data_IF_849637837632
#
_entry.id   IF_849637837632
#
_cell.length_a   1.000
_cell.length_b   1.000
_cell.length_c   1.000
_cell.angle_alpha   90.00
_cell.angle_beta   90.00
_cell.angle_gamma   90.00
#
_symmetry.space_group_name_H-M   'P 1'
#
loop_
_entity.id
_entity.type
_entity.pdbx_description
1 polymer ?
#
# COMPACT_ATOMS: atom_id res chain seq x y z
N UNK A 1 17.84 -17.08 14.46
CA UNK A 1 16.12 -17.39 14.39
C UNK A 1 15.84 -16.70 12.71
N UNK A 2 15.32 -16.88 12.06
CA UNK A 2 14.73 -16.49 10.58
C UNK A 2 13.47 -15.91 11.03
N UNK A 3 13.26 -14.89 11.54
CA UNK A 3 12.06 -14.58 11.88
C UNK A 3 11.31 -13.78 10.81
N UNK A 4 10.68 -14.05 9.65
CA UNK A 4 9.58 -13.75 9.13
C UNK A 4 8.62 -13.35 9.56
N UNK A 5 7.71 -12.44 9.11
CA UNK A 5 6.06 -11.73 9.14
C UNK A 5 5.52 -11.50 7.98
N UNK A 6 4.61 -12.50 7.93
CA UNK A 6 3.72 -12.41 6.01
C UNK A 6 2.97 -12.20 6.51
N UNK A 7 1.71 -11.02 5.34
CA UNK A 7 0.65 -11.59 5.11
C UNK A 7 -0.14 -12.85 5.01
N UNK A 8 -0.91 -13.11 5.24
CA UNK A 8 -1.65 -14.46 5.18
C UNK A 8 -2.38 -14.86 4.01
N UNK A 9 -1.82 -15.16 3.00
CA UNK A 9 -2.55 -15.74 1.47
C UNK A 9 -1.94 -14.03 0.62
N UNK A 10 -1.38 -13.43 1.05
CA UNK A 10 -1.19 -12.55 0.64
C UNK A 10 -0.91 -12.68 -1.10
N UNK A 11 -0.36 -13.61 -1.74
CA UNK A 11 -0.02 -14.02 -3.25
C UNK A 11 -1.05 -14.45 -3.72
N UNK A 12 -2.16 -15.67 -2.93
CA UNK A 12 -3.57 -15.37 -3.78
C UNK A 12 -4.46 -14.58 -3.86
N UNK A 13 -4.27 -13.14 -2.38
CA UNK A 13 -5.62 -12.35 -2.22
C UNK A 13 -5.14 -11.36 -3.36
N UNK A 14 -3.96 -10.80 -3.48
CA UNK A 14 -3.49 -9.61 -4.29
C UNK A 14 -3.07 -10.43 -5.56
N UNK A 15 -3.63 -11.55 -6.36
CA UNK A 15 -3.01 -11.85 -7.36
C UNK A 15 -4.31 -11.12 -8.77
N UNK A 16 -3.65 -10.21 -9.23
CA UNK A 16 -4.86 -9.58 -10.34
C UNK A 16 -4.55 -10.05 -11.42
N UNK A 17 -4.75 -11.18 -12.16
CA UNK A 17 -4.66 -11.88 -13.11
C UNK A 17 -3.09 -12.50 -13.78
N UNK A 18 -2.43 -12.85 -12.29
CA UNK A 18 -1.12 -12.88 -12.89
C UNK A 18 -0.25 -12.20 -12.03
N UNK A 19 -0.22 -11.04 -12.05
CA UNK A 19 0.43 -9.60 -11.38
C UNK A 19 0.11 -9.86 -9.32
N UNK A 20 1.52 -9.39 -8.76
CA UNK A 20 1.36 -9.23 -7.58
C UNK A 20 0.82 -7.74 -7.32
N UNK A 21 -0.92 -7.28 -6.84
CA UNK A 21 -1.45 -6.17 -6.47
C UNK A 21 -1.42 -5.04 -7.76
N UNK A 22 -1.82 -4.24 -7.68
CA UNK A 22 -1.89 -3.15 -8.97
C UNK A 22 -1.02 -2.28 -9.86
N UNK A 23 -0.75 -2.23 -10.90
CA UNK A 23 0.12 -1.49 -11.78
C UNK A 23 -0.60 -0.28 -12.21
N UNK A 24 -0.07 1.33 -11.81
CA UNK A 24 -0.52 1.81 -12.16
C UNK A 24 -0.66 2.65 -13.54
N UNK A 25 -0.14 2.14 -14.50
CA UNK A 25 0.29 2.18 -15.90
C UNK A 25 -1.07 1.64 -16.16
N UNK A 26 -1.75 0.21 -15.56
CA UNK A 26 -3.16 0.06 -15.99
C UNK A 26 -3.94 1.29 -16.57
N UNK A 27 -3.96 2.25 -15.23
CA UNK A 27 -4.82 3.49 -15.73
C UNK A 27 -5.06 3.84 -16.76
N UNK A 28 -4.32 3.73 -18.23
CA UNK A 28 -4.17 4.13 -19.25
C UNK A 28 -4.54 3.00 -20.45
N UNK A 29 -4.15 1.70 -20.07
CA UNK A 29 -4.91 1.11 -20.71
C UNK A 29 -6.33 0.85 -20.90
N UNK A 30 -6.94 0.97 -19.69
CA UNK A 30 -7.93 0.55 -19.03
C UNK A 30 -9.04 2.29 -19.28
N UNK A 31 -8.55 2.95 -18.62
CA UNK A 31 -9.44 4.53 -18.85
C UNK A 31 -8.97 5.37 -19.30
N UNK A 32 -7.78 5.49 -20.10
CA UNK A 32 -6.94 6.14 -20.81
C UNK A 32 -6.86 7.48 -20.27
N UNK A 33 -6.48 7.07 -18.95
CA UNK A 33 -5.90 8.13 -17.98
C UNK A 33 -4.67 8.10 -17.70
N UNK A 34 -3.75 9.20 -18.24
CA UNK A 34 -2.32 9.47 -18.85
C UNK A 34 -2.27 10.08 -17.08
N UNK A 35 -2.83 10.60 -16.55
CA UNK A 35 -2.76 11.37 -15.37
C UNK A 35 -2.33 10.21 -14.36
N UNK A 36 -2.73 9.11 -14.67
CA UNK A 36 -3.09 8.29 -13.21
C UNK A 36 -1.83 7.27 -12.97
N UNK A 37 -1.50 7.07 -14.42
CA UNK A 37 -0.06 6.51 -14.88
C UNK A 37 1.16 7.13 -14.26
N UNK A 38 0.95 8.50 -14.16
CA UNK A 38 2.48 9.17 -13.21
C UNK A 38 1.96 9.11 -11.81
N UNK A 39 0.97 9.27 -11.60
CA UNK A 39 -0.04 9.50 -9.82
C UNK A 39 -0.46 8.94 -9.19
N UNK A 40 -1.01 7.94 -9.96
CA UNK A 40 -1.67 6.91 -8.97
C UNK A 40 -0.95 5.81 -8.26
N UNK A 41 0.00 6.08 -7.88
CA UNK A 41 0.80 5.13 -7.11
C UNK A 41 0.31 5.01 -5.77
N UNK A 42 -0.02 6.32 -4.96
CA UNK A 42 -0.91 5.93 -3.75
C UNK A 42 -2.35 5.25 -3.87
N UNK A 43 -2.45 5.73 -5.07
CA UNK A 43 -4.06 4.71 -4.87
C UNK A 43 -3.93 3.39 -5.63
N UNK A 44 -3.32 2.81 -6.39
CA UNK A 44 -2.83 1.52 -6.49
C UNK A 44 -2.30 0.93 -4.86
N UNK A 45 -1.48 1.47 -3.94
CA UNK A 45 -0.90 1.18 -2.90
C UNK A 45 -2.04 0.95 -2.02
N UNK A 46 -2.85 2.09 -1.73
CA UNK A 46 -4.29 2.03 -0.91
C UNK A 46 -5.64 0.81 -1.69
N UNK A 47 -5.87 0.78 -2.86
CA UNK A 47 -6.31 -0.61 -3.16
C UNK A 47 -6.13 -1.74 -3.23
N UNK A 48 -4.84 -2.44 -3.40
CA UNK A 48 -3.96 -2.99 -2.32
C UNK A 48 -4.54 -3.47 -0.90
N UNK A 49 -3.92 -2.58 -0.79
CA UNK A 49 -4.65 -2.70 0.82
C UNK A 49 -5.84 -2.89 1.48
N UNK A 50 -6.92 -2.37 0.79
CA UNK A 50 -8.34 -2.45 0.99
C UNK A 50 -8.75 -3.65 0.94
N UNK A 51 -8.37 -4.32 -1.22
CA UNK A 51 -8.68 -5.58 -1.45
C UNK A 51 -8.59 -6.60 -0.42
N UNK A 52 -7.01 -6.44 0.30
CA UNK A 52 -6.39 -7.38 0.83
C UNK A 52 -7.17 -7.63 2.48
N UNK A 53 -7.52 -6.72 3.32
CA UNK A 53 -7.99 -6.70 4.60
C UNK A 53 -9.53 -6.89 4.34
N UNK A 54 -10.10 -6.28 3.37
CA UNK A 54 -11.55 -6.52 2.93
C UNK A 54 -11.75 -8.06 2.99
N UNK A 55 -10.36 -8.89 2.53
CA UNK A 55 -10.75 -10.60 2.17
C UNK A 55 -10.12 -11.27 3.16
N UNK A 56 -9.58 -10.46 4.06
CA UNK A 56 -9.10 -11.35 5.44
C UNK A 56 -10.00 -10.90 6.64
N UNK A 57 -11.00 -9.97 6.67
CA UNK A 57 -11.49 -9.01 7.87
C UNK A 57 -12.87 -8.89 7.64
N UNK A 58 -14.27 -9.55 8.15
CA UNK A 58 -15.09 -9.57 7.04
C UNK A 58 -15.73 -8.15 7.47
N UNK A 59 -14.96 -7.16 8.58
CA UNK A 59 -15.68 -5.91 9.36
C UNK A 59 -15.38 -5.26 7.97
N UNK A 60 -14.15 -5.38 7.19
CA UNK A 60 -13.54 -4.17 6.33
C UNK A 60 -14.39 -4.96 4.73
N UNK A 61 -15.64 -5.39 4.88
CA UNK A 61 -15.98 -5.97 3.45
C UNK A 61 -17.03 -5.20 2.58
N UNK A 62 -17.33 -4.35 3.45
CA UNK A 62 -18.17 -3.14 2.71
C UNK A 62 -17.41 -1.87 2.31
N UNK A 63 -15.78 -1.95 2.25
CA UNK A 63 -15.09 -1.07 1.55
C UNK A 63 -14.63 -1.22 0.82
N UNK A 64 -14.67 -2.53 -0.22
CA UNK A 64 -14.76 -2.70 -1.66
C UNK A 64 -15.67 -3.68 -2.63
N UNK A 65 -16.17 -3.05 -4.06
CA UNK A 65 -17.11 -4.29 -3.85
C UNK A 65 -16.69 -5.76 -4.16
N UNK A 66 -18.17 -6.20 -3.89
CA UNK A 66 -18.40 -7.72 -3.58
C UNK A 66 -17.31 -8.40 -4.40
N UNK A 67 -16.97 -8.26 -6.26
CA UNK A 67 -16.54 -8.62 -6.77
C UNK A 67 -14.72 -8.56 -6.62
N UNK A 68 -14.55 -7.89 -5.78
CA UNK A 68 -13.07 -8.55 -5.24
C UNK A 68 -13.46 -8.92 -4.05
N UNK A 69 -14.18 -9.71 -3.95
CA UNK A 69 -13.71 -10.61 -2.60
C UNK A 69 -14.08 -12.31 -3.31
N UNK A 70 -12.75 -12.59 -2.47
CA UNK A 70 -13.12 -14.20 -2.49
C UNK A 70 -13.06 -14.81 -3.62
N UNK A 71 -12.56 -14.44 -4.85
CA UNK A 71 -12.99 -14.23 -5.95
C UNK A 71 -11.51 -14.16 -6.90
N UNK A 72 -11.04 -14.27 -8.34
CA UNK A 72 -10.10 -14.27 -8.92
C UNK A 72 -10.71 -12.78 -9.06
N UNK A 73 -9.44 -11.50 -9.22
CA UNK A 73 -9.97 -10.20 -9.55
C UNK A 73 -8.79 -10.19 -10.95
N UNK A 74 -10.01 -9.40 -11.81
CA UNK A 74 -9.62 -8.85 -13.16
C UNK A 74 -8.62 -7.54 -13.15
N UNK A 75 -7.55 -6.80 -14.09
CA UNK A 75 -7.31 -5.73 -14.04
C UNK A 75 -8.32 -4.81 -13.80
N UNK A 76 -9.51 -4.96 -15.09
CA UNK A 76 -10.54 -3.70 -15.12
C UNK A 76 -11.47 -3.54 -13.81
N UNK A 77 -12.05 -4.55 -13.11
CA UNK A 77 -12.43 -4.82 -12.10
C UNK A 77 -11.69 -3.77 -11.18
N UNK A 78 -10.01 -4.16 -10.78
CA UNK A 78 -9.14 -3.44 -9.78
C UNK A 78 -8.80 -1.89 -9.99
N UNK A 79 -8.86 -2.06 -11.45
CA UNK A 79 -8.87 -0.44 -11.99
C UNK A 79 -9.99 0.48 -11.96
N UNK A 80 -10.78 -0.24 -11.89
CA UNK A 80 -12.90 0.71 -11.78
C UNK A 80 -12.44 1.09 -10.15
N UNK A 81 -12.13 0.30 -9.33
CA UNK A 81 -12.30 0.34 -8.05
C UNK A 81 -10.88 1.80 -7.64
N UNK A 82 -10.00 1.25 -8.06
CA UNK A 82 -9.00 2.24 -7.93
C UNK A 82 -9.57 3.27 -8.38
N UNK A 83 -9.57 4.00 -9.79
CA UNK A 83 -10.73 4.62 -9.96
C UNK A 83 -11.29 5.66 -9.31
N UNK A 84 -12.03 4.83 -8.59
CA UNK A 84 -13.18 5.48 -7.33
C UNK A 84 -12.81 5.89 -6.40
N UNK A 85 -11.08 5.50 -5.56
CA UNK A 85 -10.65 5.64 -4.68
C UNK A 85 -9.78 7.03 -5.24
N UNK A 86 -9.14 7.06 -6.37
CA UNK A 86 -8.74 8.31 -6.65
C UNK A 86 -9.53 9.29 -6.51
N UNK A 87 -10.93 9.46 -6.62
CA UNK A 87 -11.45 10.25 -6.55
C UNK A 87 -11.88 10.85 -4.76
N UNK A 88 -11.28 9.94 -3.84
CA UNK A 88 -10.85 10.59 -2.48
C UNK A 88 -9.78 10.70 -2.16
N UNK A 89 -8.57 10.23 -2.75
CA UNK A 89 -7.60 10.44 -2.47
C UNK A 89 -7.07 12.22 -3.35
N UNK A 90 -7.72 11.88 -4.46
CA UNK A 90 -7.02 13.37 -5.10
C UNK A 90 -5.66 13.57 -5.80
N UNK A 91 -4.98 12.69 -6.34
CA UNK A 91 -3.66 12.63 -6.44
C UNK A 91 -3.16 14.16 -7.38
N UNK A 92 -2.10 14.73 -6.68
CA UNK A 92 -2.01 16.36 -7.18
C UNK A 92 -0.99 15.71 -8.46
N UNK A 93 -0.40 16.78 -9.27
CA UNK A 93 0.75 17.09 -9.78
C UNK A 93 2.14 16.10 -8.94
N UNK A 94 2.17 16.13 -7.58
CA UNK A 94 3.35 15.44 -7.17
C UNK A 94 2.85 14.02 -6.67
N UNK A 95 1.14 13.44 -6.95
CA UNK A 95 1.07 12.54 -6.09
C UNK A 95 0.52 12.75 -4.98
N UNK A 96 0.56 12.19 -3.93
CA UNK A 96 -0.15 12.34 -2.59
C UNK A 96 1.34 12.20 -1.82
N UNK A 97 1.96 13.44 -1.66
CA UNK A 97 3.34 13.38 -1.19
C UNK A 97 3.10 13.18 0.48
N UNK A 98 2.32 13.64 1.33
CA UNK A 98 2.39 13.67 2.27
C UNK A 98 1.21 12.16 3.69
N UNK A 99 1.69 11.51 4.34
CA UNK A 99 0.29 11.18 4.81
C UNK A 99 -0.80 11.58 5.36
N UNK A 100 -1.13 13.13 5.42
CA UNK A 100 -2.04 13.73 6.16
C UNK A 100 -3.14 13.70 5.13
N UNK A 101 -2.55 13.87 3.44
CA UNK A 101 -3.88 13.80 2.45
C UNK A 101 -4.32 12.80 2.34
N UNK A 102 -3.00 11.76 2.44
CA UNK A 102 -3.82 10.65 2.45
C UNK A 102 -4.78 9.67 3.68
N UNK A 103 -4.39 10.15 4.78
CA UNK A 103 -5.72 9.51 5.60
C UNK A 103 -6.93 10.49 5.59
N UNK A 104 -6.68 11.79 5.38
CA UNK A 104 -7.91 13.07 5.24
C UNK A 104 -8.84 12.11 4.03
N UNK A 105 -8.46 11.65 2.54
CA UNK A 105 -9.25 11.04 1.86
C UNK A 105 -9.64 9.80 2.05
N UNK A 106 -9.21 8.89 3.09
CA UNK A 106 -9.42 7.43 3.37
C UNK A 106 -10.48 8.09 4.55
N UNK A 107 -10.08 8.82 5.50
CA UNK A 107 -11.41 8.55 6.62
C UNK A 107 -12.53 9.25 5.85
N UNK A 108 -12.83 9.93 5.04
CA UNK A 108 -14.01 10.60 3.89
C UNK A 108 -14.26 9.39 3.40
N UNK A 109 -13.29 8.46 2.64
CA UNK A 109 -14.05 7.52 1.99
C UNK A 109 -15.03 6.14 2.78
N UNK A 110 -13.96 6.13 4.11
CA UNK A 110 -14.37 4.98 5.17
C UNK A 110 -15.69 5.41 5.50
N UNK A 111 -16.01 6.61 6.34
CA UNK A 111 -17.23 7.23 6.52
C UNK A 111 -18.11 7.47 5.77
N UNK A 112 -18.07 7.54 4.27
CA UNK A 112 -18.82 7.45 3.28
C UNK A 112 -19.63 5.73 2.77
N UNK A 113 -18.53 4.52 3.49
CA UNK A 113 -19.09 3.46 3.22
C UNK A 113 -19.35 2.93 4.91
N UNK A 114 -20.05 3.91 5.87
CA UNK A 114 -20.40 3.17 7.25
C UNK A 114 -19.78 3.17 7.88
N UNK A 115 -18.15 3.42 7.53
CA UNK A 115 -17.38 3.09 8.45
C UNK A 115 -16.15 3.87 9.14
N UNK A 116 -15.92 4.01 10.16
CA UNK A 116 -14.37 4.74 10.68
C UNK A 116 -13.22 4.23 10.70
N UNK A 117 -12.20 4.46 9.91
CA UNK A 117 -10.73 4.47 9.75
C UNK A 117 -9.81 4.97 10.63
N UNK A 118 -9.05 4.53 11.68
CA UNK A 118 -8.22 5.16 11.90
C UNK A 118 -6.91 4.94 11.88
N UNK A 119 -5.88 5.91 11.32
CA UNK A 119 -4.96 6.07 11.39
C UNK A 119 -3.54 5.46 12.14
N UNK A 120 -2.95 4.34 12.37
CA UNK A 120 -1.96 3.92 12.92
C UNK A 120 -0.82 4.49 12.56
N UNK A 121 -0.70 6.07 12.48
CA UNK A 121 0.54 6.87 11.92
C UNK A 121 1.50 6.31 12.87
N UNK A 122 3.39 6.53 12.00
CA UNK A 122 4.52 6.16 13.22
C UNK A 122 4.75 7.25 14.12
N UNK A 123 4.89 7.45 15.15
CA UNK A 123 4.15 8.12 15.96
C UNK A 123 5.70 8.27 16.53
N UNK A 124 6.60 7.44 16.73
CA UNK A 124 7.62 7.14 17.76
C UNK A 124 9.26 7.37 16.99
N UNK A 125 10.00 7.92 17.80
CA UNK A 125 11.21 8.52 17.79
C UNK A 125 11.69 7.42 15.97
N UNK A 126 12.27 8.31 15.17
CA UNK A 126 12.76 7.59 13.73
C UNK A 126 13.65 6.53 14.10
N UNK A 127 13.61 5.86 14.18
CA UNK A 127 14.91 4.74 14.40
C UNK A 127 14.11 3.66 14.09
N UNK A 128 15.27 2.74 13.22
CA UNK A 128 15.27 1.29 12.88
C UNK A 128 14.57 0.45 13.79
N UNK A 129 14.85 0.31 14.63
CA UNK A 129 13.81 -0.54 15.81
C UNK A 129 12.51 -0.12 15.81
N UNK A 130 12.31 1.21 16.09
CA UNK A 130 11.10 1.26 16.07
C UNK A 130 10.31 0.69 14.72
N UNK A 131 11.01 1.17 13.23
CA UNK A 131 10.55 1.10 12.57
C UNK A 131 9.82 -0.56 11.91
N UNK A 132 10.83 -1.32 12.55
CA UNK A 132 10.99 -2.84 12.49
C UNK A 132 10.17 -2.91 13.07
N UNK A 133 9.68 -2.86 14.63
CA UNK A 133 8.44 -2.88 15.60
C UNK A 133 7.21 -2.84 15.23
N UNK A 134 7.18 -1.25 14.56
CA UNK A 134 5.91 -0.91 13.56
C UNK A 134 5.39 -1.43 12.59
N UNK A 135 6.16 -2.14 11.67
CA UNK A 135 5.85 -3.31 10.27
C UNK A 135 5.45 -4.64 11.34
N UNK A 136 6.08 -4.98 11.75
CA UNK A 136 6.41 -6.57 12.34
C UNK A 136 4.74 -6.38 13.00
N UNK A 137 4.11 -5.28 13.81
CA UNK A 137 3.18 -5.07 14.83
C UNK A 137 1.53 -4.66 13.64
N UNK A 138 1.85 -3.97 12.67
CA UNK A 138 1.06 -3.94 11.68
C UNK A 138 0.71 -5.51 10.90
N UNK A 139 2.12 -6.70 10.10
CA UNK A 139 1.89 -7.53 9.73
C UNK A 139 1.52 -8.73 10.64
N UNK A 140 1.60 -8.74 11.45
CA UNK A 140 1.37 -9.51 12.20
C UNK A 140 -0.22 -9.81 12.86
N UNK A 141 -0.43 -8.29 13.01
CA UNK A 141 -2.35 -8.51 13.21
C UNK A 141 -2.73 -8.21 11.59
N UNK A 142 -2.09 -8.59 10.74
CA UNK A 142 -2.78 -8.89 9.40
C UNK A 142 -3.03 -7.58 8.58
N UNK A 143 -2.28 -6.35 8.48
CA UNK A 143 -2.46 -5.19 8.36
C UNK A 143 -1.28 -5.13 7.23
N UNK A 144 -1.10 -4.49 6.32
CA UNK A 144 -0.52 -4.34 5.31
C UNK A 144 0.05 -3.02 5.80
N UNK A 145 1.54 -2.31 5.10
CA UNK A 145 1.57 -0.91 5.50
C UNK A 145 1.95 -0.23 4.50
N UNK A 146 1.81 0.66 4.02
CA UNK A 146 1.84 2.02 3.29
C UNK A 146 3.17 2.33 3.70
N UNK A 147 3.88 2.58 2.76
CA UNK A 147 5.50 3.48 2.56
C UNK A 147 5.25 4.54 1.94
N UNK A 148 5.36 5.39 2.11
CA UNK A 148 5.98 6.57 1.00
C UNK A 148 7.33 6.72 1.04
N UNK A 149 8.05 7.48 0.00
CA UNK A 149 9.56 8.04 -0.03
C UNK A 149 9.47 9.16 -0.75
N UNK A 150 9.90 9.96 -0.53
CA UNK A 150 9.96 11.50 -1.31
C UNK A 150 11.74 11.49 -1.51
N UNK A 151 11.88 11.89 -2.67
CA UNK A 151 13.28 12.45 -3.29
C UNK A 151 14.59 11.27 -2.41
N UNK A 152 14.35 9.96 -2.48
CA UNK A 152 15.06 9.01 -2.51
C UNK A 152 16.06 8.42 -3.13
N UNK A 153 17.45 7.94 -2.89
CA UNK A 153 18.38 7.73 -4.21
C UNK A 153 17.68 6.13 -4.67
N UNK A 154 17.08 5.31 -3.93
CA UNK A 154 16.61 4.14 -4.97
C UNK A 154 15.41 4.66 -5.75
N UNK A 155 15.71 4.75 -7.08
CA UNK A 155 14.62 4.80 -7.87
C UNK A 155 13.53 4.42 -8.23
N UNK A 156 13.49 3.14 -7.43
CA UNK A 156 12.62 2.34 -7.62
C UNK A 156 11.36 2.98 -6.30
N UNK A 157 11.65 3.40 -5.28
CA UNK A 157 10.62 4.19 -4.49
C UNK A 157 10.95 6.06 -4.14
N UNK A 158 12.04 6.73 -5.63
CA UNK A 158 12.15 8.08 -5.04
C UNK A 158 11.09 8.97 -5.10
N UNK A 159 9.98 8.78 -5.79
CA UNK A 159 8.75 9.62 -5.27
C UNK A 159 7.75 8.70 -4.97
N UNK A 160 7.27 7.53 -4.29
CA UNK A 160 6.59 6.45 -4.54
C UNK A 160 5.55 6.10 -3.33
N UNK A 161 4.57 5.61 -3.85
CA UNK A 161 4.00 4.93 -2.64
C UNK A 161 3.99 2.81 -3.08
N UNK A 162 4.35 2.17 -2.14
CA UNK A 162 4.46 0.97 -2.14
C UNK A 162 3.62 0.44 -1.13
N UNK A 163 2.50 -0.91 -1.00
CA UNK A 163 2.80 -1.96 0.18
C UNK A 163 3.41 -2.94 0.33
N UNK A 164 3.84 -2.50 1.87
CA UNK A 164 4.73 -3.39 2.31
C UNK A 164 3.69 -4.49 3.02
N UNK A 165 3.97 -6.08 2.47
CA UNK A 165 3.51 -7.04 2.71
C UNK A 165 4.05 -8.28 4.08
N UNK A 166 5.28 -8.13 4.06
CA UNK A 166 6.47 -9.20 4.49
C UNK A 166 7.23 -8.35 5.08
N UNK A 167 8.10 -8.50 6.22
CA UNK A 167 9.32 -7.96 6.66
C UNK A 167 9.85 -9.50 7.64
N UNK A 168 11.22 -9.14 7.03
CA UNK A 168 11.82 -10.73 7.57
C UNK A 168 13.71 -10.22 7.74
N UNK A 169 14.27 -10.92 8.67
CA UNK A 169 15.75 -10.70 8.91
C UNK A 169 16.53 -11.57 7.99
N UNK A 170 17.15 -11.03 7.30
CA UNK A 170 18.28 -12.03 6.18
C UNK A 170 19.66 -11.10 6.00
N UNK A 171 21.09 -11.20 7.06
CA UNK A 171 21.82 -10.42 6.87
C UNK A 171 21.62 -8.73 7.11
N UNK A 172 20.32 -8.45 7.39
CA UNK A 172 19.53 -7.18 7.59
C UNK A 172 18.29 -6.98 7.45
N UNK A 173 17.03 -6.26 7.63
CA UNK A 173 16.11 -5.83 7.64
C UNK A 173 15.63 -6.18 6.64
N UNK A 174 15.28 -6.80 5.76
CA UNK A 174 14.23 -6.60 4.91
C UNK A 174 12.96 -6.35 4.26
N UNK A 175 12.24 -6.04 3.66
CA UNK A 175 10.51 -5.61 3.27
C UNK A 175 10.02 -6.26 1.71
N UNK A 176 9.21 -7.24 1.83
CA UNK A 176 8.55 -7.62 0.32
C UNK A 176 7.57 -6.46 0.05
N UNK A 177 7.04 -5.71 -0.88
CA UNK A 177 6.71 -5.01 -1.05
C UNK A 177 5.61 -5.30 -2.50
N UNK A 178 4.08 -5.41 -2.65
CA UNK A 178 3.59 -5.09 -3.57
C UNK A 178 4.07 -3.57 -4.46
N UNK A 179 5.08 -3.64 -5.67
CA UNK A 179 4.78 -2.51 -6.68
C UNK A 179 5.30 -2.80 -7.91
N UNK A 180 4.66 -1.83 -8.70
CA UNK A 180 4.51 -2.17 -10.31
C UNK A 180 3.80 -3.49 -10.28
N UNK A 181 2.81 -4.01 -10.07
CA UNK A 181 2.17 -5.39 -10.37
C UNK A 181 2.94 -6.38 -10.05
N UNK A 182 4.04 -6.41 -8.94
CA UNK A 182 5.10 -7.53 -8.96
C UNK A 182 5.57 -7.38 -7.32
N UNK A 183 6.42 -8.29 -6.70
CA UNK A 183 7.01 -8.29 -5.87
C UNK A 183 8.30 -7.81 -5.45
N UNK A 184 8.42 -7.04 -5.16
CA UNK A 184 9.88 -6.26 -4.63
C UNK A 184 10.29 -6.93 -3.27
N UNK A 185 11.58 -6.84 -3.56
CA UNK A 185 11.74 -6.73 -1.82
C UNK A 185 13.25 -5.82 -1.84
N UNK A 186 13.07 -4.68 -0.69
CA UNK A 186 13.75 -3.99 -0.10
C UNK A 186 14.50 -4.00 0.76
N UNK A 187 15.85 -3.48 0.87
CA UNK A 187 16.58 -3.32 1.99
C UNK A 187 16.56 -2.45 3.03
N UNK A 188 15.68 -2.78 4.04
CA UNK A 188 14.57 -1.60 5.52
C UNK A 188 15.95 -0.61 5.79
N UNK A 189 16.85 -1.11 5.93
CA UNK A 189 18.28 -0.73 6.94
C UNK A 189 18.79 0.67 5.74
N UNK A 190 19.16 -0.15 4.74
CA UNK A 190 19.11 1.15 3.36
C UNK A 190 18.53 1.97 3.11
N UNK A 191 17.35 1.53 2.94
CA UNK A 191 16.18 2.63 3.11
C UNK A 191 16.19 3.68 4.17
N UNK A 192 16.24 2.90 4.84
CA UNK A 192 16.30 3.77 6.75
C UNK A 192 17.39 4.68 6.46
N UNK A 193 18.81 4.55 6.34
CA UNK A 193 19.67 5.05 5.94
C UNK A 193 20.01 6.22 4.92
N UNK A 194 19.35 6.04 4.22
CA UNK A 194 19.62 6.88 3.20
C UNK A 194 19.26 8.43 3.06
N UNK A 195 19.16 9.25 2.75
CA UNK A 195 18.62 10.60 2.97
C UNK A 195 17.40 10.59 1.55
N UNK A 196 16.51 11.39 1.94
CA UNK A 196 15.51 11.59 1.60
C UNK A 196 14.61 12.71 2.25
N UNK A 197 13.83 13.54 1.64
CA UNK A 197 13.17 14.75 1.98
C UNK A 197 12.03 14.14 3.09
N UNK A 198 11.19 13.07 2.58
CA UNK A 198 9.99 12.70 3.76
C UNK A 198 10.40 11.13 3.47
N UNK A 199 9.75 10.27 4.84
CA UNK A 199 9.66 9.09 4.57
C UNK A 199 8.52 8.57 5.61
N UNK A 200 7.41 8.29 4.99
CA UNK A 200 6.27 8.20 5.90
C UNK A 200 5.53 6.36 5.68
N UNK A 201 5.07 5.87 7.05
CA UNK A 201 4.88 5.03 7.32
C UNK A 201 3.10 4.74 7.49
N UNK A 202 2.29 4.02 7.46
CA UNK A 202 0.65 4.30 7.96
C UNK A 202 0.00 2.94 7.39
N UNK A 203 -0.48 2.27 8.52
CA UNK A 203 -1.48 1.75 8.00
C UNK A 203 -3.21 1.88 8.93
N UNK A 204 -4.39 1.25 8.32
CA UNK A 204 -5.72 1.84 9.32
C UNK A 204 -5.79 0.52 10.02
N UNK A 205 -6.69 0.80 10.93
CA UNK A 205 -7.69 0.27 11.70
C UNK A 205 -9.16 0.54 11.82
#
# INVERSE_FOLDING_TARGET
MNTRYELKDVDKILNIEGFFGGDQQWFEDILNSNYLTKKGCSVIAMTNYFIYIANTKREYAKLVPENLLGKRITKTEYIKFADMLSTFLKPKIYGVPFLFPMNNGIRKYAKKNGMSLVAQNYNFTWKIRNIVTYIIGAIANGYPVLMLTLNHKNPDVKFHWVTITAIYYDDGWKIECSNWGVKRVYDLEKWFKQKSLYKGLIYYQ
#
